data_IF_857356852699
#
_entry.id   IF_857356852699
#
_cell.length_a   1.000
_cell.length_b   1.000
_cell.length_c   1.000
_cell.angle_alpha   90.00
_cell.angle_beta   90.00
_cell.angle_gamma   90.00
#
_symmetry.space_group_name_H-M   'P 1'
#
loop_
_entity.id
_entity.type
_entity.pdbx_description
1 polymer ?
#
# COMPACT_ATOMS: atom_id res chain seq x y z
N UNK A 1 0.00 18.14 11.17
CA UNK A 1 1.24 18.58 10.48
C UNK A 1 2.38 18.74 10.73
N UNK A 2 3.53 18.45 11.46
CA UNK A 2 4.90 19.09 11.57
C UNK A 2 5.85 18.92 10.72
N UNK A 3 6.21 20.14 10.18
CA UNK A 3 7.22 19.98 8.95
C UNK A 3 7.43 18.98 8.10
N UNK A 4 6.28 19.11 7.10
CA UNK A 4 5.63 18.45 5.74
C UNK A 4 5.88 19.80 5.04
N UNK A 5 6.46 20.12 3.94
CA UNK A 5 6.52 21.09 2.86
C UNK A 5 5.09 20.70 2.05
N UNK A 6 4.88 21.84 1.75
CA UNK A 6 3.98 22.34 0.93
C UNK A 6 3.98 23.02 -0.62
N UNK A 7 3.95 22.15 -1.67
CA UNK A 7 3.62 20.79 -2.13
C UNK A 7 4.29 19.65 -1.27
N UNK A 8 3.18 18.45 -1.26
CA UNK A 8 3.87 17.28 -0.33
C UNK A 8 4.86 16.46 -0.97
N UNK A 9 5.97 16.24 -1.11
CA UNK A 9 7.17 15.71 -1.94
C UNK A 9 6.45 14.08 -1.96
N UNK A 10 6.88 13.48 -3.00
CA UNK A 10 6.75 11.80 -3.00
C UNK A 10 8.40 11.49 -2.64
N UNK A 11 8.52 10.88 -1.43
CA UNK A 11 9.75 10.89 -0.94
C UNK A 11 9.27 10.09 0.39
N UNK A 12 10.31 9.11 0.88
CA UNK A 12 10.24 8.41 1.90
C UNK A 12 10.81 9.29 3.28
N UNK A 13 11.67 10.29 2.89
CA UNK A 13 11.36 10.89 4.31
C UNK A 13 10.18 11.54 4.72
N UNK A 14 9.33 11.82 3.64
CA UNK A 14 7.94 12.75 4.08
C UNK A 14 7.54 11.48 4.60
N UNK A 15 7.03 9.96 4.02
CA UNK A 15 6.64 9.18 4.90
C UNK A 15 6.90 8.81 6.05
N UNK A 16 7.85 8.74 6.85
CA UNK A 16 8.32 8.54 7.85
C UNK A 16 7.94 9.79 8.61
N UNK A 17 7.95 10.83 8.15
CA UNK A 17 7.79 12.17 8.82
C UNK A 17 6.20 12.17 9.58
N UNK A 18 5.35 12.16 8.09
CA UNK A 18 3.63 11.73 8.31
C UNK A 18 3.52 10.41 9.35
N UNK A 19 4.35 9.45 9.51
CA UNK A 19 4.18 8.57 10.53
C UNK A 19 4.76 8.96 12.55
N UNK A 20 5.58 9.49 12.36
CA UNK A 20 6.38 10.16 13.46
C UNK A 20 4.98 11.07 13.80
N UNK A 21 4.42 11.79 12.94
CA UNK A 21 3.48 12.83 13.12
C UNK A 21 2.12 12.67 14.56
N UNK A 22 1.81 10.67 13.31
CA UNK A 22 0.64 9.87 13.53
C UNK A 22 1.29 9.32 13.99
N UNK A 23 1.78 8.40 15.34
CA UNK A 23 2.17 7.34 15.78
C UNK A 23 1.05 5.81 15.85
N UNK A 24 -0.17 6.44 15.68
CA UNK A 24 -1.38 5.08 15.67
C UNK A 24 -1.31 4.87 14.18
N UNK A 25 -0.89 5.42 12.81
CA UNK A 25 -1.17 4.92 11.93
C UNK A 25 0.37 4.20 11.58
N UNK A 26 -0.06 3.03 10.53
CA UNK A 26 0.56 2.31 9.61
C UNK A 26 0.24 2.51 7.97
N UNK A 27 1.21 3.48 7.49
CA UNK A 27 1.47 3.88 6.24
C UNK A 27 1.95 2.95 4.83
N UNK A 28 1.08 2.48 3.95
CA UNK A 28 1.43 1.57 2.94
C UNK A 28 1.32 2.37 1.85
N UNK A 29 2.50 3.31 0.44
CA UNK A 29 2.65 3.80 0.00
C UNK A 29 2.52 2.85 -1.47
N UNK A 30 1.43 3.10 -2.54
CA UNK A 30 1.94 2.27 -3.83
C UNK A 30 2.07 3.27 -4.61
N UNK A 31 2.49 2.98 -5.92
CA UNK A 31 2.70 3.82 -7.33
C UNK A 31 1.88 2.87 -8.53
N UNK A 32 1.32 3.66 -9.34
CA UNK A 32 0.64 2.72 -10.47
C UNK A 32 1.86 3.06 -12.11
N UNK A 33 1.94 2.13 -12.24
CA UNK A 33 2.53 1.98 -13.92
C UNK A 33 1.89 1.84 -15.02
N UNK A 34 1.41 3.03 -15.01
CA UNK A 34 0.48 2.86 -16.67
C UNK A 34 0.86 2.20 -17.67
N UNK A 35 2.59 2.17 -18.10
CA UNK A 35 2.70 1.68 -19.00
C UNK A 35 2.81 0.37 -19.27
N UNK A 36 3.13 -0.71 -17.81
CA UNK A 36 2.96 -2.11 -17.90
C UNK A 36 2.05 -2.74 -16.96
N UNK A 37 0.99 -1.17 -16.31
CA UNK A 37 -0.39 -1.64 -15.85
C UNK A 37 0.28 -2.50 -13.92
N UNK A 38 1.26 -2.30 -13.66
CA UNK A 38 1.56 -2.74 -12.41
C UNK A 38 1.22 -1.98 -11.23
N UNK A 39 1.02 -2.62 -10.09
CA UNK A 39 0.91 -1.39 -8.68
C UNK A 39 2.78 -2.01 -7.76
N UNK A 40 3.23 -0.84 -8.16
CA UNK A 40 4.77 -1.08 -7.26
C UNK A 40 4.65 -0.15 -5.73
N UNK A 41 5.46 -0.85 -5.00
CA UNK A 41 5.31 -0.17 -3.23
C UNK A 41 6.44 1.06 -3.28
N UNK A 42 6.27 2.48 -3.40
CA UNK A 42 6.51 3.52 -2.62
C UNK A 42 6.79 3.80 -1.39
N UNK A 43 6.37 2.97 0.06
CA UNK A 43 6.27 2.83 0.96
C UNK A 43 6.07 1.75 1.88
N UNK A 44 6.59 1.17 2.53
CA UNK A 44 6.08 -0.19 3.47
C UNK A 44 6.30 0.23 5.14
N UNK A 45 5.50 0.67 5.51
CA UNK A 45 5.66 0.37 7.49
C UNK A 45 5.96 -0.89 7.75
N UNK A 46 6.69 -1.00 8.94
CA UNK A 46 7.57 -1.88 9.79
C UNK A 46 5.89 -1.74 10.71
N UNK A 47 5.26 -1.24 11.22
CA UNK A 47 3.85 -1.05 12.14
C UNK A 47 2.89 -1.79 11.49
N UNK A 48 2.98 -3.06 11.17
CA UNK A 48 2.28 -3.96 10.97
C UNK A 48 1.45 -4.93 11.73
N UNK A 49 1.71 -4.20 13.25
CA UNK A 49 0.36 -5.27 14.29
C UNK A 49 -0.77 -4.30 14.20
N UNK A 50 -1.55 -5.33 14.95
CA UNK A 50 -3.18 -4.62 14.27
C UNK A 50 -3.76 -3.53 15.21
N UNK A 51 -3.00 -3.09 15.95
CA UNK A 51 -3.31 -1.79 17.21
C UNK A 51 -2.84 -0.61 15.91
N UNK A 52 -2.30 -0.55 14.73
CA UNK A 52 -1.74 0.40 13.90
C UNK A 52 -3.12 0.67 13.28
N UNK A 53 -3.73 1.68 12.56
CA UNK A 53 -4.81 2.16 11.47
C UNK A 53 -4.01 2.25 10.69
N UNK A 54 -3.86 1.43 10.02
CA UNK A 54 -3.97 0.91 8.30
C UNK A 54 -4.56 2.24 7.27
N UNK A 55 -3.45 2.75 6.77
CA UNK A 55 -3.37 3.94 5.67
C UNK A 55 -2.86 3.66 4.46
N UNK A 56 -3.63 2.99 2.94
CA UNK A 56 -3.04 2.61 2.07
C UNK A 56 -3.31 4.24 0.97
N UNK A 57 -2.39 4.51 0.79
CA UNK A 57 -2.07 5.60 -0.51
C UNK A 57 -1.47 5.33 -2.25
N UNK A 58 -2.20 5.96 -3.03
CA UNK A 58 -2.01 5.86 -4.09
C UNK A 58 -1.63 7.15 -4.67
N UNK A 59 -0.11 6.88 -5.14
CA UNK A 59 0.73 8.15 -5.97
C UNK A 59 0.59 7.91 -7.24
N UNK A 60 -0.08 7.97 -8.38
CA UNK A 60 -0.31 8.94 -9.45
C UNK A 60 0.41 9.76 -10.17
N UNK A 61 1.43 9.32 -10.32
CA UNK A 61 2.36 10.60 -11.31
C UNK A 61 1.91 11.30 -12.96
N UNK A 62 1.61 11.91 -13.34
CA UNK A 62 1.25 12.54 -14.32
C UNK A 62 2.23 14.02 -15.31
N UNK A 63 3.09 13.66 -15.92
CA UNK A 63 4.18 14.45 -16.41
C UNK A 63 5.10 15.21 -15.31
N UNK A 64 4.79 16.14 -14.72
CA UNK A 64 5.52 16.77 -13.78
C UNK A 64 5.00 17.24 -11.93
N UNK A 65 3.48 16.56 -12.38
CA UNK A 65 2.83 16.37 -11.20
C UNK A 65 2.63 14.81 -10.55
N UNK A 66 2.30 14.85 -9.34
CA UNK A 66 1.97 13.90 -8.40
C UNK A 66 0.88 14.08 -7.35
N UNK A 67 -0.10 12.95 -7.51
CA UNK A 67 -1.87 13.01 -6.69
C UNK A 67 -1.33 11.75 -5.39
N UNK A 68 -1.15 12.09 -4.62
CA UNK A 68 -1.98 11.03 -3.34
C UNK A 68 -3.67 11.05 -3.98
N UNK A 69 -3.69 9.79 -3.85
CA UNK A 69 -5.05 8.80 -3.37
C UNK A 69 -5.05 8.24 -2.40
N UNK A 70 -6.52 8.28 -1.62
CA UNK A 70 -6.33 7.72 -0.51
C UNK A 70 -6.83 6.18 -1.21
N UNK A 71 -6.81 4.98 -0.99
CA UNK A 71 -7.54 3.19 -1.15
C UNK A 71 -8.21 2.98 0.14
N UNK A 72 -9.31 3.57 -0.71
CA UNK A 72 -10.51 3.20 0.95
C UNK A 72 -10.72 1.27 0.45
N UNK A 73 -10.83 0.59 -0.52
CA UNK A 73 -10.38 -0.66 -0.46
C UNK A 73 -9.19 -1.23 -1.54
N UNK A 74 -8.21 -1.53 -0.51
CA UNK A 74 -7.34 -2.35 -1.62
C UNK A 74 -7.52 -3.75 -1.94
N UNK A 75 -8.80 -4.16 -1.66
CA UNK A 75 -9.04 -5.68 -2.37
C UNK A 75 -9.17 -5.70 -3.81
N UNK A 76 -10.05 -4.11 -4.00
CA UNK A 76 -10.54 -3.85 -5.68
C UNK A 76 -9.29 -3.57 -6.36
N UNK A 77 -8.50 -3.54 -6.28
CA UNK A 77 -7.08 -3.51 -7.23
C UNK A 77 -6.96 -4.77 -7.75
N UNK A 78 -7.47 -5.86 -7.10
CA UNK A 78 -6.84 -7.70 -7.50
C UNK A 78 -7.93 -7.94 -8.64
N UNK A 79 -8.95 -6.87 -8.82
CA UNK A 79 -10.04 -7.81 -9.13
C UNK A 79 -10.08 -7.88 -10.92
N UNK A 80 -9.22 -7.57 -11.37
CA UNK A 80 -8.79 -7.76 -12.90
C UNK A 80 -7.43 -8.83 -12.68
N UNK A 81 -7.41 -9.22 -11.75
CA UNK A 81 -5.72 -9.90 -11.34
C UNK A 81 -5.93 -11.56 -12.37
N UNK A 82 -7.27 -12.02 -12.39
CA UNK A 82 -7.76 -13.11 -13.17
C UNK A 82 -8.74 -13.30 -13.38
N UNK A 83 -9.01 -14.04 -14.94
CA UNK A 83 -10.79 -14.03 -15.40
C UNK A 83 -11.76 -14.70 -14.32
N UNK A 84 -11.69 -14.80 -12.99
CA UNK A 84 -12.77 -15.48 -12.27
C UNK A 84 -12.78 -14.09 -11.60
N UNK A 85 -14.35 -13.71 -11.18
CA UNK A 85 -15.09 -12.36 -11.01
C UNK A 85 -15.39 -12.59 -9.48
N UNK A 86 -15.22 -13.27 -8.80
CA UNK A 86 -15.39 -13.13 -6.91
C UNK A 86 -14.20 -12.51 -6.53
N UNK A 87 -14.36 -11.72 -5.37
CA UNK A 87 -13.82 -10.96 -4.44
C UNK A 87 -12.45 -11.46 -4.26
N UNK A 88 -11.30 -10.61 -4.36
CA UNK A 88 -9.72 -10.84 -4.06
C UNK A 88 -9.40 -10.63 -2.90
N UNK A 89 -8.35 -10.80 -2.21
CA UNK A 89 -7.74 -10.26 -0.98
C UNK A 89 -6.20 -10.07 -1.35
N UNK A 90 -5.98 -8.81 -1.39
CA UNK A 90 -4.73 -8.49 -1.60
C UNK A 90 -3.70 -8.16 -0.41
N UNK A 91 -2.58 -8.99 -0.15
CA UNK A 91 -1.75 -8.58 0.56
C UNK A 91 -0.89 -7.40 1.03
N UNK A 92 -1.49 -6.75 1.78
CA UNK A 92 -0.74 -4.92 2.03
C UNK A 92 0.88 -5.00 1.95
N UNK A 93 1.21 -5.96 2.33
CA UNK A 93 2.87 -6.08 2.44
C UNK A 93 3.92 -6.74 1.10
N UNK A 94 2.84 -7.50 0.48
CA UNK A 94 3.38 -8.17 -0.65
C UNK A 94 2.79 -8.19 -1.81
N UNK A 95 1.64 -7.91 -1.95
CA UNK A 95 0.71 -7.56 -3.01
C UNK A 95 0.56 -9.11 -3.48
N UNK A 96 0.63 -10.29 -2.72
CA UNK A 96 0.00 -11.36 -3.19
C UNK A 96 -0.92 -11.81 -3.16
N UNK A 97 -2.19 -12.12 -4.09
CA UNK A 97 -3.66 -11.92 -4.51
C UNK A 97 -3.85 -14.00 -3.52
N UNK A 98 -5.13 -13.49 -2.74
CA UNK A 98 -5.63 -14.61 -2.29
C UNK A 98 -7.18 -15.04 -2.79
N UNK A 99 -7.70 -15.62 -2.67
CA UNK A 99 -9.25 -15.89 -3.32
C UNK A 99 -10.17 -16.07 -2.54
N UNK A 100 -9.65 -16.11 -0.99
CA UNK A 100 -10.48 -16.25 -0.11
C UNK A 100 -9.62 -15.46 1.44
N UNK A 101 -10.55 -14.63 2.04
CA UNK A 101 -9.87 -13.87 2.83
C UNK A 101 -9.37 -14.71 4.52
N UNK A 102 -9.76 -16.07 4.21
CA UNK A 102 -9.01 -16.97 5.90
C UNK A 102 -7.61 -17.12 5.13
N UNK A 103 -7.22 -17.46 3.49
CA UNK A 103 -5.98 -17.50 3.34
C UNK A 103 -4.81 -16.10 3.81
N UNK A 104 -5.86 -14.82 3.28
CA UNK A 104 -5.18 -13.63 3.23
C UNK A 104 -4.67 -13.26 4.95
N UNK A 105 -5.66 -13.62 5.79
CA UNK A 105 -5.55 -13.88 7.47
C UNK A 105 -4.33 -14.73 8.02
N UNK A 106 -4.38 -16.06 7.17
CA UNK A 106 -3.23 -16.70 7.89
C UNK A 106 -2.01 -16.56 7.32
N UNK A 107 -2.02 -15.67 5.98
CA UNK A 107 -0.79 -15.07 5.63
C UNK A 107 -0.18 -14.23 6.23
N UNK A 108 -0.67 -12.96 7.05
CA UNK A 108 -0.38 -11.79 7.46
C UNK A 108 0.31 -11.95 8.69
N UNK A 109 0.60 -12.48 9.40
CA UNK A 109 1.26 -12.79 10.45
C UNK A 109 3.19 -13.66 9.99
N UNK A 110 2.71 -14.23 8.71
CA UNK A 110 3.93 -14.94 8.23
C UNK A 110 4.71 -13.94 7.30
N UNK A 111 4.04 -12.71 6.74
CA UNK A 111 4.63 -12.35 5.76
C UNK A 111 5.79 -11.40 5.96
N UNK A 112 6.84 -11.81 5.30
CA UNK A 112 7.88 -10.83 5.05
C UNK A 112 8.11 -10.00 4.25
N UNK A 113 6.82 -9.13 3.56
CA UNK A 113 6.92 -8.30 2.38
C UNK A 113 7.98 -8.82 1.31
N UNK A 114 7.95 -7.49 0.40
CA UNK A 114 8.40 -7.64 -0.82
C UNK A 114 9.67 -8.38 -1.25
N UNK A 115 10.49 -9.11 -0.59
CA UNK A 115 12.16 -8.79 -0.56
C UNK A 115 12.47 -10.91 -0.05
N UNK A 116 11.15 -11.17 0.20
CA UNK A 116 11.04 -12.88 0.42
C UNK A 116 10.29 -13.70 -0.10
N UNK A 117 9.76 -13.63 -1.23
CA UNK A 117 9.30 -14.90 -2.11
C UNK A 117 10.18 -15.73 -2.32
N UNK A 118 10.02 -16.86 -1.83
CA UNK A 118 11.03 -18.06 -2.21
C UNK A 118 11.16 -18.01 -3.92
#
# INVERSE_FOLDING_TARGET
MKNIPIPVPVSTPVYKKFEENNPEISLCVYEWHNQNEFLEFRYISERRRDEYKQVNLLVITEEDRSHYCIIKDLHKLAYNHNKHKGRKYLCQYCLHVYSAEKGLKEHIPKCKGLNNTP
#
